data_IF_614213766476
#
_entry.id   IF_614213766476
#
_cell.length_a   1.000
_cell.length_b   1.000
_cell.length_c   1.000
_cell.angle_alpha   90.00
_cell.angle_beta   90.00
_cell.angle_gamma   90.00
#
_symmetry.space_group_name_H-M   'P 1'
#
loop_
_entity.id
_entity.type
_entity.pdbx_description
1 polymer ?
#
# COMPACT_ATOMS: atom_id res chain seq x y z
N UNK A 1 -3.85 55.05 -62.15
CA UNK A 1 -3.93 53.66 -62.85
C UNK A 1 -3.10 52.96 -61.61
N UNK A 2 -3.64 51.78 -60.67
CA UNK A 2 -3.11 50.35 -60.74
C UNK A 2 -1.76 50.41 -60.07
N UNK A 3 -1.04 49.87 -58.80
CA UNK A 3 -1.51 48.68 -58.50
C UNK A 3 -0.70 48.18 -57.02
N UNK A 4 -1.84 47.84 -56.24
CA UNK A 4 -1.71 47.21 -54.80
C UNK A 4 -0.72 46.23 -54.50
N UNK A 5 -0.93 45.36 -53.67
CA UNK A 5 0.29 43.95 -53.01
C UNK A 5 1.56 43.93 -52.94
N UNK A 6 1.97 43.31 -51.61
CA UNK A 6 1.37 42.81 -50.28
C UNK A 6 2.55 42.38 -49.58
N UNK A 7 2.55 41.85 -48.24
CA UNK A 7 2.34 41.08 -47.89
C UNK A 7 3.62 40.16 -47.66
N UNK A 8 4.35 40.57 -45.60
CA UNK A 8 4.72 39.46 -45.13
C UNK A 8 5.04 39.75 -43.30
N UNK A 9 3.76 39.24 -43.16
CA UNK A 9 3.68 38.96 -41.24
C UNK A 9 5.31 38.22 -40.77
N UNK A 10 5.88 38.87 -39.94
CA UNK A 10 6.44 37.92 -39.14
C UNK A 10 6.59 38.78 -37.72
N UNK A 11 4.97 38.13 -36.60
CA UNK A 11 5.04 37.23 -35.97
C UNK A 11 6.00 37.91 -34.61
N UNK A 12 5.30 38.74 -33.62
CA UNK A 12 5.39 38.56 -32.51
C UNK A 12 5.82 37.16 -31.78
N UNK A 13 7.06 37.27 -31.62
CA UNK A 13 7.98 36.22 -30.83
C UNK A 13 7.91 37.32 -29.42
N UNK A 14 6.87 37.10 -28.88
CA UNK A 14 6.20 36.85 -27.19
C UNK A 14 6.29 35.46 -26.81
N UNK A 15 7.49 34.62 -26.71
CA UNK A 15 6.86 33.57 -26.09
C UNK A 15 7.05 34.06 -24.14
N UNK A 16 5.99 33.67 -24.07
CA UNK A 16 5.88 33.24 -22.57
C UNK A 16 6.85 32.28 -22.15
N UNK A 17 7.62 32.60 -21.27
CA UNK A 17 8.24 31.86 -20.87
C UNK A 17 7.78 30.83 -19.49
N UNK A 18 6.25 30.26 -18.90
CA UNK A 18 5.42 29.63 -18.52
C UNK A 18 5.35 27.95 -18.25
N UNK A 19 6.63 27.57 -18.92
CA UNK A 19 6.89 26.11 -18.57
C UNK A 19 7.48 26.40 -17.16
N UNK A 20 6.16 26.27 -16.41
CA UNK A 20 6.22 25.33 -14.92
C UNK A 20 6.32 24.60 -14.86
N UNK A 21 7.50 23.72 -14.19
CA UNK A 21 8.17 22.22 -14.34
C UNK A 21 6.58 21.95 -13.39
N UNK A 22 6.11 20.80 -14.09
CA UNK A 22 5.24 19.78 -13.61
C UNK A 22 5.96 18.56 -13.57
N UNK A 23 7.06 18.49 -14.16
CA UNK A 23 7.89 17.00 -14.14
C UNK A 23 8.65 16.20 -13.11
N UNK A 24 8.50 16.82 -12.00
CA UNK A 24 9.49 15.97 -10.89
C UNK A 24 8.56 15.05 -9.74
N UNK A 25 7.37 15.16 -9.32
CA UNK A 25 6.39 14.52 -8.54
C UNK A 25 6.10 13.32 -8.85
N UNK A 26 5.54 12.77 -10.42
CA UNK A 26 5.14 11.54 -11.10
C UNK A 26 6.87 10.76 -11.47
N UNK A 27 7.51 11.60 -11.38
CA UNK A 27 8.86 10.57 -12.16
C UNK A 27 9.80 10.09 -11.22
N UNK A 28 9.81 11.02 -9.69
CA UNK A 28 10.49 10.27 -8.67
C UNK A 28 9.82 9.13 -7.72
N UNK A 29 8.29 9.36 -7.97
CA UNK A 29 7.60 8.04 -7.68
C UNK A 29 7.43 6.80 -7.94
N UNK A 30 7.91 6.94 -9.41
CA UNK A 30 8.36 5.62 -10.28
C UNK A 30 9.54 5.08 -10.19
N UNK A 31 10.57 6.25 -9.56
CA UNK A 31 11.66 5.46 -9.50
C UNK A 31 12.23 5.02 -7.99
N UNK A 32 11.38 5.64 -7.25
CA UNK A 32 11.15 5.18 -6.15
C UNK A 32 10.44 3.99 -5.73
N UNK A 33 9.67 3.44 -6.83
CA UNK A 33 8.19 2.36 -6.24
C UNK A 33 9.28 1.51 -6.96
N UNK A 34 10.07 1.85 -8.45
CA UNK A 34 10.55 0.80 -9.21
C UNK A 34 12.09 0.17 -8.14
N UNK A 35 12.65 0.69 -7.02
CA UNK A 35 13.39 0.65 -6.36
C UNK A 35 12.91 -0.07 -5.06
N UNK A 36 11.74 0.12 -4.47
CA UNK A 36 11.39 -0.79 -3.32
C UNK A 36 10.51 -2.14 -3.72
N UNK A 37 9.74 -2.40 -5.57
CA UNK A 37 10.05 -3.39 -5.77
C UNK A 37 11.00 -4.40 -5.79
N UNK A 38 12.03 -3.75 -6.47
CA UNK A 38 13.27 -4.67 -7.18
C UNK A 38 13.97 -5.27 -5.44
N UNK A 39 13.60 -4.36 -4.46
CA UNK A 39 14.23 -4.87 -3.33
C UNK A 39 13.37 -5.83 -3.07
N UNK A 40 12.07 -5.70 -2.92
CA UNK A 40 11.53 -6.92 -1.93
C UNK A 40 11.06 -8.06 -2.58
N UNK A 41 11.32 -7.83 -4.10
CA UNK A 41 12.10 -9.23 -4.71
C UNK A 41 12.79 -9.80 -4.76
N UNK A 42 13.92 -9.35 -4.28
CA UNK A 42 15.27 -9.55 -3.89
C UNK A 42 15.08 -10.54 -2.75
N UNK A 43 14.50 -9.74 -1.88
CA UNK A 43 14.13 -10.80 -0.36
C UNK A 43 13.37 -11.83 -0.72
N UNK A 44 11.92 -12.04 -1.50
CA UNK A 44 11.14 -13.03 -1.79
C UNK A 44 11.49 -14.14 -2.24
N UNK A 45 12.27 -13.24 -3.95
CA UNK A 45 12.03 -14.47 -5.19
C UNK A 45 12.82 -15.70 -4.61
N UNK A 46 13.32 -15.89 -3.62
CA UNK A 46 14.31 -17.87 -3.46
C UNK A 46 13.31 -18.13 -2.03
N UNK A 47 12.24 -17.46 -1.60
CA UNK A 47 11.61 -18.02 -0.58
C UNK A 47 10.70 -18.98 -0.46
N UNK A 48 10.59 -20.13 -0.03
CA UNK A 48 9.85 -21.00 -0.19
C UNK A 48 7.98 -20.39 0.40
N UNK A 49 7.20 -21.07 -0.32
CA UNK A 49 5.35 -20.42 0.05
C UNK A 49 5.15 -21.12 0.46
N UNK A 50 4.32 -20.73 1.52
CA UNK A 50 3.70 -21.87 2.12
C UNK A 50 1.97 -21.03 2.15
N UNK A 51 1.03 -21.30 1.82
CA UNK A 51 0.15 -21.34 1.21
C UNK A 51 -1.26 -21.26 2.67
N UNK A 52 -1.69 -20.50 3.18
CA UNK A 52 -2.29 -20.58 4.23
C UNK A 52 -3.82 -20.32 3.78
N UNK A 53 -4.70 -20.84 4.87
CA UNK A 53 -6.04 -20.20 4.83
C UNK A 53 -6.85 -19.23 5.95
N UNK A 54 -7.15 -17.69 5.92
CA UNK A 54 -7.68 -17.78 7.01
C UNK A 54 -8.65 -17.92 7.54
N UNK A 55 -8.65 -17.97 8.68
CA UNK A 55 -10.16 -18.71 9.22
C UNK A 55 -11.02 -17.12 10.02
N UNK A 56 -11.84 -17.04 9.52
CA UNK A 56 -13.13 -15.87 9.49
C UNK A 56 -13.70 -16.13 8.47
N UNK A 57 -15.00 -15.23 8.13
CA UNK A 57 -15.54 -14.36 7.03
C UNK A 57 -15.00 -12.74 6.84
N UNK A 58 -13.68 -12.86 5.36
CA UNK A 58 -13.69 -11.44 4.93
C UNK A 58 -15.08 -10.44 4.33
N UNK A 59 -16.10 -10.36 4.81
CA UNK A 59 -16.84 -9.31 4.93
C UNK A 59 -16.38 -8.40 4.61
N UNK A 60 -15.73 -7.85 3.56
CA UNK A 60 -15.67 -6.74 2.84
C UNK A 60 -16.54 -5.84 3.03
N UNK A 61 -16.23 -4.43 2.79
CA UNK A 61 -17.42 -3.16 3.14
C UNK A 61 -18.10 -2.92 1.47
N UNK A 62 -19.17 -2.49 1.81
CA UNK A 62 -19.95 -1.55 0.46
C UNK A 62 -19.52 -0.26 0.58
N UNK A 63 -19.10 0.49 -0.22
CA UNK A 63 -18.86 1.77 -0.11
C UNK A 63 -20.26 3.17 0.09
N UNK A 64 -21.14 1.76 0.23
CA UNK A 64 -22.65 2.59 0.93
C UNK A 64 -22.58 2.66 2.48
N UNK A 65 -21.63 1.21 2.73
CA UNK A 65 -21.34 0.99 4.45
C UNK A 65 -20.45 2.01 4.67
N UNK A 66 -19.67 2.55 4.40
CA UNK A 66 -18.93 3.86 5.39
C UNK A 66 -19.28 4.96 4.63
N UNK A 67 -20.60 5.44 4.57
CA UNK A 67 -20.96 6.80 4.11
C UNK A 67 -21.27 7.51 5.58
N UNK A 68 -20.23 8.75 5.86
CA UNK A 68 -20.51 9.25 7.26
C UNK A 68 -19.95 8.59 8.49
N UNK A 69 -19.51 7.26 8.21
CA UNK A 69 -18.27 7.00 9.18
C UNK A 69 -17.12 6.77 9.02
N UNK A 70 -16.36 6.46 8.20
CA UNK A 70 -14.78 5.66 7.82
C UNK A 70 -14.28 6.90 6.60
N UNK A 71 -13.05 7.02 6.23
CA UNK A 71 -12.43 6.78 5.50
C UNK A 71 -11.91 6.02 4.42
N UNK A 72 -12.63 6.45 2.80
CA UNK A 72 -12.31 5.31 1.92
C UNK A 72 -11.48 6.08 0.87
N UNK A 73 -10.50 5.46 1.01
CA UNK A 73 -9.56 5.52 0.04
C UNK A 73 -8.99 5.26 -1.25
N UNK A 74 -8.80 5.64 -2.69
CA UNK A 74 -7.83 5.19 -3.88
C UNK A 74 -6.71 5.30 -3.00
N UNK A 75 -5.56 4.33 -3.27
CA UNK A 75 -4.20 4.83 -3.35
C UNK A 75 -3.40 3.79 -3.96
N UNK A 76 -1.84 4.37 -4.09
CA UNK A 76 -0.97 2.95 -4.94
C UNK A 76 -0.08 2.61 -3.68
N UNK A 77 0.28 1.21 -3.85
CA UNK A 77 0.90 0.78 -2.92
C UNK A 77 2.74 1.08 -3.59
N UNK A 78 3.47 1.98 -2.26
CA UNK A 78 4.50 2.31 -2.78
C UNK A 78 5.50 1.70 -2.10
N UNK A 79 5.72 0.55 -1.06
CA UNK A 79 6.13 -0.11 -0.14
C UNK A 79 5.74 -1.37 0.46
N UNK A 80 6.53 -2.20 0.49
CA UNK A 80 6.22 -3.66 1.19
C UNK A 80 6.99 -3.43 2.25
N UNK A 81 6.87 -4.02 3.60
CA UNK A 81 8.41 -4.11 4.45
C UNK A 81 7.66 -5.53 5.77
N UNK A 82 8.64 -6.39 6.21
CA UNK A 82 8.10 -7.47 6.64
C UNK A 82 8.10 -6.89 8.29
N UNK A 83 7.41 -7.27 8.83
CA UNK A 83 6.74 -6.78 10.29
C UNK A 83 7.39 -8.33 11.44
N UNK A 84 7.81 -8.09 12.42
CA UNK A 84 8.16 -8.67 13.10
C UNK A 84 6.86 -9.09 14.51
N UNK A 85 6.52 -10.54 14.24
CA UNK A 85 5.12 -10.44 14.72
C UNK A 85 5.34 -11.54 15.68
N UNK A 86 4.73 -11.89 16.70
CA UNK A 86 4.26 -12.93 17.65
C UNK A 86 4.37 -14.45 16.63
N UNK A 87 4.65 -15.69 17.44
CA UNK A 87 4.31 -16.77 16.63
C UNK A 87 3.64 -17.49 16.17
N UNK A 88 3.25 -18.03 15.30
CA UNK A 88 1.89 -18.39 14.24
C UNK A 88 1.52 -17.01 13.05
N UNK A 89 2.01 -15.99 13.24
CA UNK A 89 1.37 -15.05 12.64
C UNK A 89 2.51 -14.85 11.31
N UNK A 90 2.23 -14.03 10.09
CA UNK A 90 2.82 -13.56 9.27
C UNK A 90 2.33 -11.85 8.98
N UNK A 91 2.94 -10.75 8.90
CA UNK A 91 2.41 -9.35 8.63
C UNK A 91 3.67 -8.80 7.73
N UNK A 92 3.14 -7.91 6.99
CA UNK A 92 3.52 -7.28 6.34
C UNK A 92 3.08 -5.62 6.50
N UNK A 93 3.78 -4.84 6.79
CA UNK A 93 3.42 -3.30 6.20
C UNK A 93 3.61 -2.66 4.90
N UNK A 94 2.64 -2.39 4.93
CA UNK A 94 2.05 -2.09 2.90
C UNK A 94 2.03 -0.44 3.02
N UNK A 95 2.97 -0.05 2.46
CA UNK A 95 2.64 1.75 2.55
C UNK A 95 2.11 2.33 1.32
N UNK A 96 1.47 2.86 1.60
CA UNK A 96 0.21 3.02 0.48
C UNK A 96 0.26 4.69 0.47
N UNK A 97 0.68 5.34 -0.63
CA UNK A 97 0.31 6.81 -1.32
C UNK A 97 -1.09 7.21 -1.46
N UNK A 98 -1.85 7.57 -0.98
CA UNK A 98 -3.11 8.19 -0.98
C UNK A 98 -3.59 8.90 -2.35
N UNK A 99 -4.16 8.35 -3.43
CA UNK A 99 -3.90 9.37 -4.87
C UNK A 99 -5.15 10.03 -4.69
N UNK A 100 -6.47 9.54 -3.75
CA UNK A 100 -7.74 10.05 -4.13
C UNK A 100 -8.77 9.70 -2.40
N UNK A 101 -9.35 10.37 -1.87
CA UNK A 101 -9.87 10.46 -0.61
C UNK A 101 -12.16 10.27 -1.20
N UNK A 102 -12.37 8.92 -1.31
CA UNK A 102 -13.53 8.63 -2.35
C UNK A 102 -14.62 9.50 -0.97
N UNK A 103 -14.15 8.93 0.22
CA UNK A 103 -15.55 9.51 1.55
C UNK A 103 -14.56 9.73 2.59
N UNK A 104 -14.69 10.78 3.59
CA UNK A 104 -14.05 10.86 4.72
C UNK A 104 -13.36 12.02 4.86
N UNK A 105 -12.56 11.86 5.32
CA UNK A 105 -10.86 13.04 5.60
C UNK A 105 -10.07 13.00 4.59
N UNK A 106 -10.55 14.33 3.81
CA UNK A 106 -9.53 14.78 2.97
C UNK A 106 -8.22 15.05 2.95
N UNK A 107 -8.07 15.45 4.06
CA UNK A 107 -6.34 16.06 4.66
C UNK A 107 -5.12 14.64 4.12
N UNK A 108 -6.11 13.32 3.92
CA UNK A 108 -5.45 12.15 3.70
C UNK A 108 -5.30 12.40 2.34
N UNK A 109 -5.49 13.15 1.59
CA UNK A 109 -4.98 12.98 -0.22
C UNK A 109 -3.68 13.26 -0.34
N UNK A 110 -2.73 12.92 -1.02
CA UNK A 110 -1.83 12.83 -1.37
C UNK A 110 -0.53 12.80 0.04
N UNK A 111 -0.91 11.81 0.58
CA UNK A 111 -0.35 12.17 2.08
C UNK A 111 0.25 9.61 1.77
N UNK A 112 0.83 9.88 2.53
CA UNK A 112 1.74 8.50 2.72
C UNK A 112 1.15 7.71 4.25
N UNK A 113 0.33 6.43 4.00
CA UNK A 113 -0.24 6.19 5.01
C UNK A 113 0.48 4.87 5.51
N UNK A 114 0.23 3.82 5.87
CA UNK A 114 0.60 2.39 6.56
C UNK A 114 -0.54 1.56 7.18
N UNK A 115 -0.23 0.70 6.34
CA UNK A 115 -1.42 -0.18 6.90
C UNK A 115 -0.92 -1.59 6.83
N UNK A 116 -1.84 -2.82 7.90
CA UNK A 116 -0.77 -3.87 8.12
C UNK A 116 -1.84 -5.15 7.83
N UNK A 117 -0.79 -5.79 6.34
CA UNK A 117 -1.53 -6.73 6.08
C UNK A 117 -1.43 -8.39 6.52
N UNK A 118 -2.03 -9.58 6.34
CA UNK A 118 -1.56 -10.44 6.37
C UNK A 118 -1.14 -11.08 5.56
N UNK A 119 -0.05 -12.09 5.63
CA UNK A 119 1.20 -12.66 5.00
C UNK A 119 2.25 -11.74 5.03
N UNK A 120 3.23 -12.70 4.27
CA UNK A 120 4.55 -11.95 4.38
C UNK A 120 5.49 -12.91 4.86
N UNK A 121 6.43 -12.45 4.84
CA UNK A 121 8.12 -12.87 5.58
C UNK A 121 7.91 -13.51 7.03
N UNK A 122 7.90 -14.34 7.28
CA UNK A 122 8.39 -14.92 8.61
C UNK A 122 9.63 -15.98 8.78
N UNK A 123 9.68 -16.47 10.17
CA UNK A 123 10.22 -18.09 9.78
C UNK A 123 9.67 -19.30 10.11
N UNK A 124 10.36 -20.97 9.69
CA UNK A 124 9.32 -21.62 10.16
C UNK A 124 9.32 -21.96 11.68
N UNK A 125 10.40 -21.75 12.45
CA UNK A 125 9.61 -22.12 14.04
C UNK A 125 9.02 -20.72 14.18
N UNK A 126 8.84 -19.68 13.95
CA UNK A 126 7.94 -18.48 14.50
C UNK A 126 6.30 -19.53 13.88
N UNK A 127 6.42 -19.68 12.60
CA UNK A 127 5.22 -20.04 11.89
C UNK A 127 4.32 -21.30 11.86
N UNK A 128 5.20 -22.30 13.10
CA UNK A 128 5.23 -23.85 13.13
C UNK A 128 5.32 -23.57 14.47
N UNK A 129 5.51 -22.77 15.05
CA UNK A 129 5.73 -22.55 16.94
C UNK A 129 4.19 -23.08 17.33
N UNK A 130 4.22 -24.12 18.63
CA UNK A 130 3.54 -25.72 18.87
C UNK A 130 2.55 -25.83 17.68
N UNK A 131 2.94 -26.36 16.81
CA UNK A 131 2.14 -26.76 16.17
C UNK A 131 2.62 -28.06 15.03
N UNK A 132 2.72 -28.67 14.11
CA UNK A 132 3.39 -29.50 13.79
C UNK A 132 4.91 -28.91 12.97
N UNK A 133 5.70 -28.60 14.00
CA UNK A 133 7.22 -27.89 13.75
C UNK A 133 7.93 -29.24 13.32
N UNK A 134 7.94 -29.67 12.12
CA UNK A 134 8.96 -30.39 11.48
C UNK A 134 10.58 -30.37 12.28
N UNK A 135 11.35 -31.40 12.03
CA UNK A 135 12.58 -30.77 12.47
C UNK A 135 13.88 -30.49 11.63
N UNK A 136 12.72 -29.83 10.58
CA UNK A 136 13.47 -29.13 9.85
C UNK A 136 14.18 -27.69 10.99
N UNK A 137 15.45 -27.58 10.20
CA UNK A 137 16.32 -26.19 10.31
C UNK A 137 15.70 -24.81 10.30
N UNK A 138 15.45 -23.96 11.00
CA UNK A 138 14.78 -22.57 10.99
C UNK A 138 15.21 -21.96 9.58
N UNK A 139 14.18 -21.53 8.73
CA UNK A 139 14.53 -20.80 7.71
C UNK A 139 13.57 -19.97 7.43
N UNK A 140 14.01 -18.69 6.48
CA UNK A 140 12.60 -17.93 6.17
C UNK A 140 11.65 -18.29 5.23
N UNK A 141 10.43 -18.15 5.22
CA UNK A 141 9.56 -18.32 4.38
C UNK A 141 8.56 -16.99 3.89
N UNK A 142 7.72 -17.30 2.80
CA UNK A 142 6.73 -15.98 2.49
C UNK A 142 5.24 -16.92 2.63
N UNK A 143 4.66 -15.95 3.57
CA UNK A 143 3.50 -17.10 3.65
C UNK A 143 2.10 -16.09 2.88
N UNK A 144 1.62 -16.93 2.10
CA UNK A 144 0.42 -16.24 1.43
C UNK A 144 -0.51 -16.45 1.87
N UNK A 145 -1.78 -15.70 2.32
CA UNK A 145 -3.50 -16.49 2.24
C UNK A 145 -3.77 -16.48 0.91
N UNK A 146 -4.41 -17.51 1.08
CA UNK A 146 -5.49 -17.64 -0.11
C UNK A 146 -6.85 -16.38 -0.45
N UNK A 147 -6.61 -15.95 0.43
CA UNK A 147 -8.41 -15.24 0.87
C UNK A 147 -7.97 -13.72 0.37
N UNK A 148 -6.94 -13.10 0.77
CA UNK A 148 -5.76 -12.27 0.72
C UNK A 148 -4.59 -12.09 0.13
N UNK A 149 -4.42 -12.36 -1.24
CA UNK A 149 -3.08 -11.93 -1.72
C UNK A 149 -2.18 -10.39 -0.87
N UNK A 150 -0.97 -10.58 -0.60
CA UNK A 150 -0.48 -9.44 -0.63
C UNK A 150 -0.87 -8.20 -1.68
N UNK A 151 -0.96 -7.13 -1.57
CA UNK A 151 -1.39 -6.08 -3.13
C UNK A 151 0.82 -5.64 -3.58
N UNK A 152 0.29 -5.76 -4.87
CA UNK A 152 1.67 -5.75 -5.22
C UNK A 152 2.21 -3.87 -4.89
N UNK A 153 3.81 -3.74 -5.02
CA UNK A 153 4.19 -2.55 -5.17
C UNK A 153 3.96 -2.38 -6.63
N UNK A 154 3.55 -1.00 -6.57
CA UNK A 154 2.70 -0.03 -8.05
C UNK A 154 1.28 -0.56 -7.99
N UNK A 155 0.57 -1.54 -7.40
CA UNK A 155 -1.03 -1.35 -7.81
C UNK A 155 -1.86 -0.41 -6.61
N UNK A 156 -3.16 -0.54 -7.78
CA UNK A 156 -3.88 -0.09 -6.66
C UNK A 156 -4.82 -0.42 -5.81
N UNK A 157 -4.88 0.42 -4.57
CA UNK A 157 -5.92 -0.41 -3.72
C UNK A 157 -7.26 0.64 -3.26
N UNK A 158 -7.77 -0.02 -3.14
CA UNK A 158 -9.46 0.88 -2.75
C UNK A 158 -9.78 0.10 -0.98
N UNK A 159 -9.56 0.95 -0.18
CA UNK A 159 -9.60 0.26 1.33
C UNK A 159 -10.79 1.62 2.12
N UNK A 160 -11.11 1.20 3.10
CA UNK A 160 -11.74 1.58 4.18
C UNK A 160 -10.72 1.48 4.95
N UNK A 161 -10.04 2.51 5.74
CA UNK A 161 -9.68 3.48 6.81
C UNK A 161 -9.49 4.50 8.19
N UNK A 162 -9.34 3.88 9.31
CA UNK A 162 -9.65 4.92 10.05
C UNK A 162 -7.99 4.51 11.03
N UNK A 163 -7.77 5.66 11.85
CA UNK A 163 -6.99 6.05 12.86
C UNK A 163 -6.76 4.70 13.78
N UNK A 164 -5.64 4.46 14.21
CA UNK A 164 -5.41 3.72 15.23
C UNK A 164 -5.68 3.49 16.48
N UNK A 165 -6.87 2.90 16.91
CA UNK A 165 -7.35 2.53 18.20
C UNK A 165 -6.19 2.82 19.49
N UNK A 166 -5.91 3.71 20.24
CA UNK A 166 -4.70 4.39 21.16
C UNK A 166 -5.21 3.45 22.30
N UNK A 167 -6.45 2.94 22.21
CA UNK A 167 -6.81 2.69 23.46
C UNK A 167 -7.03 0.46 23.54
N UNK A 168 -6.86 0.63 22.27
CA UNK A 168 -6.87 -0.92 21.69
C UNK A 168 -5.69 -1.96 22.85
N UNK A 169 -6.31 -2.87 23.50
CA UNK A 169 -6.14 -3.75 24.04
C UNK A 169 -5.71 -5.05 23.47
N UNK A 170 -6.17 -5.50 22.32
CA UNK A 170 -6.46 -6.68 21.51
C UNK A 170 -4.88 -6.93 20.99
N UNK A 171 -3.72 -6.63 21.31
CA UNK A 171 -2.62 -6.38 21.00
C UNK A 171 -2.06 -6.35 19.93
N UNK A 172 -2.91 -5.24 18.73
CA UNK A 172 -2.74 -4.74 17.80
C UNK A 172 -1.63 -3.74 17.86
N UNK A 173 -1.69 -2.89 18.58
CA UNK A 173 -1.21 -1.53 19.17
C UNK A 173 0.33 -1.76 19.60
N UNK A 174 0.79 -3.32 20.38
CA UNK A 174 1.68 -3.63 20.88
C UNK A 174 2.89 -4.10 19.41
N UNK A 175 2.37 -4.54 18.31
CA UNK A 175 2.80 -5.19 17.41
C UNK A 175 3.22 -3.71 16.61
N UNK A 176 2.39 -2.48 16.32
CA UNK A 176 2.75 -1.41 15.73
C UNK A 176 4.32 -0.85 16.58
N UNK A 177 4.08 -0.80 18.00
CA UNK A 177 5.17 -0.44 18.80
C UNK A 177 6.31 -1.08 18.54
N UNK A 178 6.20 -2.55 19.00
CA UNK A 178 6.83 -3.44 19.11
C UNK A 178 8.08 -3.25 17.42
N UNK A 179 7.33 -3.37 16.01
CA UNK A 179 7.91 -2.58 14.89
C UNK A 179 8.03 -1.49 14.54
N UNK A 180 8.25 -0.40 15.63
CA UNK A 180 8.42 1.09 15.56
C UNK A 180 7.56 1.99 14.40
N UNK A 181 6.52 1.56 14.43
CA UNK A 181 5.30 2.27 13.28
C UNK A 181 4.75 3.58 13.77
N UNK A 182 5.08 4.53 12.82
CA UNK A 182 4.25 5.44 13.24
C UNK A 182 2.72 6.09 13.39
N UNK A 183 2.70 5.73 14.51
CA UNK A 183 1.10 5.49 14.41
C UNK A 183 0.20 6.56 14.26
N UNK A 184 0.46 7.59 14.02
CA UNK A 184 -0.24 9.05 13.52
C UNK A 184 -0.50 8.86 11.97
N UNK A 185 0.57 8.04 10.96
CA UNK A 185 0.33 7.67 9.80
C UNK A 185 0.04 6.39 9.50
N UNK A 186 -0.23 5.66 10.71
CA UNK A 186 -0.51 4.19 10.32
C UNK A 186 -2.56 4.25 10.51
N UNK A 187 -2.91 3.48 10.01
CA UNK A 187 -4.44 3.30 9.67
C UNK A 187 -4.78 1.58 9.97
N UNK A 188 -6.44 1.44 11.08
CA UNK A 188 -6.88 0.03 10.52
C UNK A 188 -7.21 0.32 8.89
N UNK A 189 -8.02 -0.79 8.62
CA UNK A 189 -8.37 -0.74 7.18
C UNK A 189 -8.86 -2.30 6.83
N UNK A 190 -10.19 -2.09 5.62
CA UNK A 190 -11.06 -2.94 5.34
C UNK A 190 -10.92 -2.95 4.04
N UNK A 191 -10.60 -4.10 3.47
CA UNK A 191 -10.85 -4.51 1.82
C UNK A 191 -12.32 -4.25 1.42
N UNK A 192 -12.48 -3.28 0.38
CA UNK A 192 -13.79 -3.16 -0.14
C UNK A 192 -14.31 -5.05 -0.89
N UNK A 193 -15.67 -4.75 -0.31
CA UNK A 193 -16.79 -6.38 -0.36
C UNK A 193 -16.39 -6.69 -1.53
N UNK A 194 -16.26 -8.11 -2.28
CA UNK A 194 -16.35 -8.42 -3.35
C UNK A 194 -14.77 -8.56 -4.54
N UNK A 195 -13.99 -9.61 -4.17
CA UNK A 195 -13.38 -10.17 -4.85
C UNK A 195 -12.23 -9.10 -5.33
N UNK A 196 -11.65 -8.54 -4.84
CA UNK A 196 -9.68 -7.93 -5.22
C UNK A 196 -8.94 -9.33 -5.65
N UNK A 197 -8.92 -9.33 -6.75
CA UNK A 197 -7.23 -10.06 -6.68
C UNK A 197 -6.07 -8.84 -6.99
N UNK A 198 -5.35 -8.91 -6.27
CA UNK A 198 -4.22 -7.83 -6.93
C UNK A 198 -3.06 -8.30 -7.72
#
# INVERSE_FOLDING_TARGET
MKKTLMLLFTLVFVLPLSACSSGSVSSINTVITKKNLNTWQQLTAQLPVVQANKEGSNQGFTIADSIGKESVIEGTVYNLKKLNVKANHAHTRVSVHVDKVINGDKNLQNKVIDLVFDGGITTTNSWYKNKNQTREADHHIMVEYNQNKLPKIGSKVVVEVNPVDLNDESGNLELLRQNKMDLNKTYNWQALGANYSF
#
